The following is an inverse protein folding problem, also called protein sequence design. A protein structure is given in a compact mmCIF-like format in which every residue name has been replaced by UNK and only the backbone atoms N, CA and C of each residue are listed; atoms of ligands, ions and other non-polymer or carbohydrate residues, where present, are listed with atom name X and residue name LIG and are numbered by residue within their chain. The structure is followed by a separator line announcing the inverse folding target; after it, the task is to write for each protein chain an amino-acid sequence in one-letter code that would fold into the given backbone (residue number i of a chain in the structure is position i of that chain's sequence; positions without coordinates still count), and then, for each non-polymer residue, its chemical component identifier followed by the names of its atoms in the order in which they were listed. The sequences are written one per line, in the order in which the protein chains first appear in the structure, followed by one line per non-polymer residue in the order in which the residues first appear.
data_IF_917753020168
#
_entry.id   IF_917753020168
#
_cell.length_a   1.000
_cell.length_b   1.000
_cell.length_c   1.000
_cell.angle_alpha   90.00
_cell.angle_beta   90.00
_cell.angle_gamma   90.00
#
_symmetry.space_group_name_H-M   'P 1'
#
loop_
_entity.id
_entity.type
_entity.pdbx_description
1 polymer ?
#
# COMPACT_ATOMS: atom_id res chain seq x y z
N UNK A 1 25.21 26.14 40.93
CA UNK A 1 24.30 27.04 41.87
C UNK A 1 25.40 27.51 43.23
N UNK A 2 26.12 27.14 43.45
CA UNK A 2 27.25 27.90 43.92
C UNK A 2 28.07 28.37 44.23
N UNK A 3 28.18 29.10 43.17
CA UNK A 3 28.92 30.45 42.74
C UNK A 3 28.65 31.77 43.52
N UNK A 4 27.45 31.68 44.21
CA UNK A 4 26.74 33.19 45.25
C UNK A 4 27.16 33.32 46.41
N UNK A 5 28.15 31.95 46.98
CA UNK A 5 28.30 32.07 48.25
C UNK A 5 29.91 32.21 48.48
N UNK A 6 30.99 32.47 47.57
CA UNK A 6 32.27 33.08 47.57
C UNK A 6 32.83 33.75 48.87
N UNK A 7 33.29 33.82 49.52
CA UNK A 7 33.63 34.34 50.51
C UNK A 7 35.64 34.70 50.20
N UNK A 8 35.57 36.27 49.80
CA UNK A 8 37.00 35.99 49.18
C UNK A 8 37.96 35.90 49.71
N UNK A 9 37.48 35.76 51.19
CA UNK A 9 38.76 35.00 52.02
C UNK A 9 39.47 33.57 52.19
N UNK A 10 38.03 32.44 51.80
CA UNK A 10 37.97 31.19 51.64
C UNK A 10 37.92 30.82 50.63
N UNK A 11 38.84 30.28 50.09
CA UNK A 11 39.51 29.85 48.50
C UNK A 11 38.76 28.42 48.43
N UNK A 12 37.87 27.78 47.99
CA UNK A 12 37.40 26.30 47.90
C UNK A 12 38.63 26.12 46.96
N UNK A 13 39.47 25.23 47.37
CA UNK A 13 39.91 24.40 46.76
C UNK A 13 38.93 23.24 45.74
N UNK A 14 38.68 23.96 44.50
CA UNK A 14 37.82 23.12 43.15
C UNK A 14 39.15 22.00 43.23
N UNK A 15 39.16 20.59 43.42
CA UNK A 15 39.52 19.66 42.75
C UNK A 15 38.92 19.75 40.90
N UNK A 16 40.38 19.92 39.92
CA UNK A 16 39.78 19.67 38.89
C UNK A 16 39.88 18.21 38.68
N UNK A 17 38.67 17.23 38.63
CA UNK A 17 38.77 15.95 38.20
C UNK A 17 38.48 15.86 36.83
N UNK A 18 39.75 15.72 36.16
CA UNK A 18 39.74 15.72 34.74
C UNK A 18 39.45 13.66 34.43
N UNK A 19 38.88 13.28 33.45
CA UNK A 19 39.13 12.13 32.79
C UNK A 19 39.19 12.40 31.49
N UNK A 20 40.30 11.18 31.33
CA UNK A 20 40.99 10.80 29.60
C UNK A 20 39.99 10.12 29.11
N UNK A 21 39.36 10.29 27.78
CA UNK A 21 39.00 8.96 27.32
C UNK A 21 40.61 8.70 26.21
N UNK A 22 40.38 7.26 26.81
CA UNK A 22 42.34 6.76 26.30
C UNK A 22 41.99 6.54 24.89
N UNK A 23 41.04 6.08 24.29
CA UNK A 23 40.91 5.45 22.96
C UNK A 23 40.75 7.21 21.83
N UNK A 24 40.16 8.29 22.42
CA UNK A 24 40.69 9.59 21.82
C UNK A 24 42.16 10.42 21.47
N UNK A 25 42.57 9.61 22.74
CA UNK A 25 44.09 10.41 23.12
C UNK A 25 45.10 9.13 22.24
N UNK A 26 44.68 8.21 21.83
CA UNK A 26 45.53 7.16 20.88
C UNK A 26 45.10 7.67 19.77
N UNK A 27 43.99 7.74 19.39
CA UNK A 27 43.34 7.97 18.21
C UNK A 27 44.48 9.83 17.58
N UNK A 28 44.48 10.62 18.11
CA UNK A 28 45.03 11.53 18.26
C UNK A 28 46.43 11.90 17.75
N UNK A 29 46.77 10.87 18.80
CA UNK A 29 48.69 11.36 18.49
C UNK A 29 49.11 10.08 17.56
N UNK A 30 47.86 9.12 16.86
CA UNK A 30 48.40 8.29 15.91
C UNK A 30 48.16 8.94 14.86
N UNK A 31 46.66 9.96 14.65
CA UNK A 31 46.46 10.91 13.23
C UNK A 31 47.95 12.06 13.34
N UNK A 32 48.51 12.46 14.04
CA UNK A 32 49.47 13.04 14.29
C UNK A 32 51.06 12.28 13.69
N UNK A 33 51.08 11.17 14.41
CA UNK A 33 52.55 10.88 14.15
C UNK A 33 52.93 9.20 13.33
N UNK A 34 51.76 9.20 12.83
CA UNK A 34 51.65 7.55 11.79
C UNK A 34 50.77 8.28 10.14
N UNK A 35 51.24 7.76 9.13
CA UNK A 35 50.72 8.54 7.67
C UNK A 35 49.39 7.29 7.47
N UNK A 36 48.50 8.34 7.17
CA UNK A 36 47.21 7.12 6.90
C UNK A 36 47.23 5.58 6.06
N UNK A 37 48.18 5.79 4.88
CA UNK A 37 48.28 4.52 4.36
C UNK A 37 49.22 3.32 5.30
N UNK A 38 49.92 3.70 6.73
CA UNK A 38 50.57 3.08 7.79
C UNK A 38 49.70 2.99 8.92
N UNK A 39 48.83 2.97 8.70
CA UNK A 39 47.12 2.91 10.16
C UNK A 39 46.81 1.30 10.25
N UNK A 40 46.53 0.94 11.18
CA UNK A 40 45.97 -0.43 11.52
C UNK A 40 44.70 -0.22 10.26
N UNK A 41 44.24 -1.23 9.70
CA UNK A 41 42.96 -1.11 8.48
C UNK A 41 41.91 -2.50 9.61
N UNK A 42 40.46 -1.43 9.53
CA UNK A 42 39.33 -2.53 10.12
C UNK A 42 38.66 -3.41 9.14
N UNK A 43 38.79 -4.64 9.51
CA UNK A 43 37.89 -5.52 8.60
C UNK A 43 36.73 -4.81 8.35
N UNK A 44 36.01 -5.39 7.35
CA UNK A 44 35.05 -4.48 6.68
C UNK A 44 34.01 -5.60 6.16
N UNK A 45 32.88 -5.33 6.23
CA UNK A 45 31.51 -5.90 5.43
C UNK A 45 30.52 -5.06 5.02
N UNK A 46 30.67 -4.92 3.73
CA UNK A 46 29.62 -3.93 2.69
C UNK A 46 28.93 -4.53 1.58
N UNK A 47 27.19 -4.10 1.69
CA UNK A 47 26.91 -4.42 0.32
C UNK A 47 27.44 -3.86 -0.90
N UNK A 48 27.47 -5.29 -1.82
CA UNK A 48 28.19 -4.64 -3.42
C UNK A 48 26.57 -4.98 -4.16
N UNK A 49 26.41 -3.34 -4.51
CA UNK A 49 24.93 -3.53 -5.54
C UNK A 49 25.10 -4.30 -6.57
N UNK A 50 26.26 -4.50 -7.23
CA UNK A 50 27.11 -4.84 -8.57
C UNK A 50 27.11 -6.52 -8.39
N UNK A 51 27.33 -6.98 -7.37
CA UNK A 51 27.61 -8.62 -7.15
C UNK A 51 26.01 -9.05 -6.12
N UNK A 52 25.61 -7.89 -6.12
CA UNK A 52 24.17 -8.32 -4.86
C UNK A 52 24.29 -8.94 -3.24
N UNK A 53 25.88 -9.17 -2.97
CA UNK A 53 26.31 -9.58 -2.20
C UNK A 53 27.02 -8.79 -0.88
N UNK A 54 26.80 -8.97 0.36
CA UNK A 54 28.22 -8.29 1.23
C UNK A 54 29.55 -8.81 0.64
N UNK A 55 30.27 -7.86 0.44
CA UNK A 55 31.92 -8.04 0.34
C UNK A 55 32.36 -8.26 1.82
N UNK A 56 33.64 -8.65 1.83
CA UNK A 56 34.33 -9.11 3.44
C UNK A 56 36.07 -8.81 2.57
N UNK A 57 36.43 -7.22 3.33
CA UNK A 57 37.72 -6.93 3.55
C UNK A 57 38.16 -7.52 4.33
N UNK A 58 39.71 -8.24 4.76
CA UNK A 58 40.48 -8.48 5.67
C UNK A 58 40.84 -7.17 6.02
N UNK A 59 40.62 -7.25 7.12
CA UNK A 59 41.79 -5.77 8.20
C UNK A 59 43.36 -6.17 8.26
N UNK A 60 43.86 -5.14 8.23
CA UNK A 60 45.36 -5.15 8.38
C UNK A 60 46.04 -4.59 9.36
N UNK A 61 46.88 -5.14 9.78
CA UNK A 61 47.74 -4.91 10.99
C UNK A 61 49.06 -3.36 10.66
N UNK A 62 48.90 -2.41 11.58
CA UNK A 62 49.43 -1.62 10.53
C UNK A 62 50.38 -0.34 11.77
N UNK A 63 51.04 0.31 11.32
CA UNK A 63 52.06 0.84 13.05
C UNK A 63 51.18 2.24 14.05
N UNK A 64 51.13 1.93 15.17
CA UNK A 64 50.74 2.79 15.90
C UNK A 64 51.54 3.16 17.24
N UNK A 65 51.35 3.98 17.67
CA UNK A 65 52.04 4.54 19.54
C UNK A 65 52.24 3.94 20.41
N UNK A 66 53.06 3.57 21.22
CA UNK A 66 52.90 2.95 22.12
C UNK A 66 52.00 3.53 23.15
N UNK A 67 50.99 2.66 23.22
CA UNK A 67 49.46 3.01 24.00
C UNK A 67 49.86 3.44 25.30
N UNK A 68 51.02 2.77 25.96
CA UNK A 68 51.10 3.03 27.30
C UNK A 68 51.75 3.93 27.85
N UNK A 69 52.89 4.49 26.80
CA UNK A 69 53.54 5.23 26.83
C UNK A 69 52.45 7.04 26.84
N UNK A 70 52.10 6.60 25.73
CA UNK A 70 50.61 7.69 25.61
C UNK A 70 50.19 7.90 26.77
N UNK A 71 49.20 6.74 27.46
CA UNK A 71 48.51 6.99 28.32
C UNK A 71 48.74 7.37 29.79
N UNK A 72 50.30 6.90 30.00
CA UNK A 72 51.34 7.47 31.19
C UNK A 72 51.14 8.91 30.72
N UNK A 73 51.60 9.62 29.60
CA UNK A 73 51.79 11.21 29.31
C UNK A 73 50.29 12.00 29.28
N UNK A 74 49.52 11.32 28.81
CA UNK A 74 48.52 12.27 29.31
C UNK A 74 47.61 12.26 30.41
N UNK A 75 47.92 11.12 31.68
CA UNK A 75 47.77 11.23 32.68
C UNK A 75 48.77 12.13 33.66
N UNK A 76 49.36 12.11 33.20
CA UNK A 76 51.03 12.95 33.65
C UNK A 76 50.72 14.50 33.06
N UNK A 77 50.14 15.11 32.19
CA UNK A 77 49.73 15.75 31.60
C UNK A 77 48.22 17.28 32.23
N UNK A 78 47.30 15.71 32.73
CA UNK A 78 46.47 15.93 33.57
C UNK A 78 46.30 16.32 34.74
N UNK A 79 47.97 15.60 35.39
CA UNK A 79 47.91 16.16 37.14
C UNK A 79 48.65 17.71 37.52
N UNK A 80 49.72 17.75 36.00
CA UNK A 80 50.45 18.93 35.78
C UNK A 80 50.10 19.93 34.90
N UNK A 81 48.57 20.60 35.37
CA UNK A 81 48.17 21.64 34.35
C UNK A 81 48.94 22.86 33.93
N UNK A 82 49.21 23.00 32.53
CA UNK A 82 49.86 24.59 32.82
C UNK A 82 51.68 23.69 32.40
N UNK A 83 52.18 22.92 32.80
CA UNK A 83 53.20 22.78 32.07
C UNK A 83 52.97 21.64 30.65
N UNK A 84 53.93 21.88 29.77
CA UNK A 84 54.99 21.31 28.48
C UNK A 84 55.50 20.12 28.52
N UNK A 85 54.70 19.22 28.29
CA UNK A 85 55.92 17.78 28.50
C UNK A 85 56.19 17.30 27.02
N UNK A 86 57.42 17.08 26.52
CA UNK A 86 57.84 16.94 25.34
C UNK A 86 58.07 15.15 25.68
N UNK A 87 56.99 13.34 25.45
CA UNK A 87 57.57 12.54 25.55
C UNK A 87 57.47 12.03 24.12
N UNK A 88 58.56 11.15 24.17
CA UNK A 88 59.21 10.42 22.92
C UNK A 88 58.44 9.18 22.68
N UNK A 89 57.49 8.92 21.84
CA UNK A 89 56.64 8.03 21.39
C UNK A 89 57.43 7.13 20.39
N UNK A 90 57.60 5.83 20.63
CA UNK A 90 57.61 4.56 19.60
C UNK A 90 56.85 4.35 18.87
N UNK A 91 57.04 3.93 17.84
CA UNK A 91 56.15 3.48 16.78
C UNK A 91 56.14 2.02 16.77
N UNK A 92 55.16 1.45 17.17
CA UNK A 92 54.86 -0.50 17.05
C UNK A 92 54.19 -1.09 16.17
N UNK A 93 53.87 -2.26 15.84
CA UNK A 93 52.91 -2.61 15.21
C UNK A 93 51.69 -2.67 16.32
N UNK A 94 50.47 -1.82 15.37
CA UNK A 94 49.26 -1.74 16.01
C UNK A 94 48.82 -2.94 15.11
N UNK A 95 47.63 -4.22 16.13
CA UNK A 95 47.12 -4.56 15.30
C UNK A 95 45.67 -4.72 14.43
N UNK A 96 45.38 -5.37 13.76
CA UNK A 96 43.80 -5.23 13.38
C UNK A 96 42.89 -5.08 14.65
N UNK A 97 42.33 -4.28 15.28
CA UNK A 97 41.40 -4.45 16.14
C UNK A 97 39.88 -4.83 16.30
N UNK A 98 40.05 -5.60 15.26
CA UNK A 98 38.52 -6.62 14.73
C UNK A 98 39.04 -8.07 14.64
N UNK A 99 38.61 -9.23 14.89
CA UNK A 99 39.23 -10.77 14.15
C UNK A 99 38.68 -10.70 12.96
N UNK A 100 39.11 -11.26 12.57
CA UNK A 100 38.83 -11.65 10.70
C UNK A 100 37.85 -13.20 10.72
N UNK A 101 37.61 -13.52 11.64
CA UNK A 101 36.65 -14.71 11.74
C UNK A 101 35.28 -13.98 12.26
N UNK A 102 35.22 -13.01 13.18
CA UNK A 102 33.85 -12.62 13.25
C UNK A 102 33.39 -11.74 12.13
N UNK A 103 34.41 -10.89 11.13
CA UNK A 103 34.00 -10.12 9.68
C UNK A 103 33.61 -10.89 8.95
N UNK A 104 34.22 -12.36 8.92
CA UNK A 104 33.48 -13.44 7.95
C UNK A 104 32.39 -14.17 8.37
N UNK A 105 32.07 -13.94 9.54
CA UNK A 105 30.85 -14.70 10.23
C UNK A 105 29.66 -13.76 10.10
N UNK A 106 29.84 -12.24 9.91
CA UNK A 106 29.19 -10.83 9.66
C UNK A 106 28.64 -11.27 8.47
N UNK A 107 29.55 -11.35 7.59
CA UNK A 107 29.09 -11.25 5.99
C UNK A 107 28.51 -12.61 5.59
N UNK A 108 28.71 -13.45 6.27
CA UNK A 108 27.78 -14.96 5.81
C UNK A 108 26.80 -14.85 6.19
N UNK A 109 26.51 -14.42 7.75
CA UNK A 109 25.44 -14.03 8.04
C UNK A 109 24.11 -13.06 7.30
N UNK A 110 24.63 -12.30 6.87
CA UNK A 110 24.55 -11.00 5.94
C UNK A 110 23.78 -11.68 4.48
N UNK A 111 24.80 -12.22 4.22
CA UNK A 111 24.34 -13.15 2.69
C UNK A 111 23.17 -14.24 2.78
N UNK A 112 23.21 -14.91 3.79
CA UNK A 112 21.99 -15.85 4.29
C UNK A 112 20.83 -15.55 4.32
N UNK A 113 20.75 -13.79 4.89
CA UNK A 113 19.56 -13.11 4.93
C UNK A 113 19.09 -12.91 3.67
N UNK A 114 19.96 -12.37 2.54
CA UNK A 114 19.49 -11.76 1.34
C UNK A 114 18.30 -12.91 0.92
N UNK A 115 18.23 -14.06 0.74
CA UNK A 115 17.48 -14.98 0.52
C UNK A 115 16.36 -15.18 1.20
N UNK A 116 16.07 -14.24 2.19
CA UNK A 116 14.62 -14.48 3.26
C UNK A 116 13.30 -14.09 1.77
N UNK A 117 12.58 -14.70 1.85
CA UNK A 117 10.97 -14.77 1.58
C UNK A 117 10.33 -13.56 2.50
N UNK A 118 10.16 -12.80 2.63
CA UNK A 118 9.76 -11.34 3.51
C UNK A 118 8.65 -11.14 2.50
N UNK A 119 7.36 -10.96 3.02
CA UNK A 119 6.32 -10.81 2.89
C UNK A 119 5.56 -9.59 3.47
N UNK A 120 4.86 -8.66 3.00
CA UNK A 120 4.31 -7.44 3.60
C UNK A 120 2.96 -7.62 3.24
N UNK A 121 1.51 -7.93 3.86
CA UNK A 121 0.37 -7.61 3.22
C UNK A 121 -0.82 -7.25 3.85
N UNK A 122 -1.89 -6.38 3.27
CA UNK A 122 -2.51 -5.85 3.49
C UNK A 122 -3.98 -6.84 4.46
N UNK A 123 -3.71 -8.42 5.17
CA UNK A 123 -4.82 -8.86 5.53
C UNK A 123 -5.68 -9.48 4.88
N UNK A 124 -5.74 -9.22 3.54
CA UNK A 124 -7.09 -9.23 2.76
C UNK A 124 -6.61 -9.93 1.43
N UNK A 125 -6.02 -9.22 0.66
CA UNK A 125 -5.88 -9.90 -0.77
C UNK A 125 -4.91 -8.82 -1.94
N UNK A 126 -4.06 -8.12 -0.90
CA UNK A 126 -2.78 -7.06 -1.59
C UNK A 126 -1.51 -7.68 -0.83
N UNK A 127 -0.50 -7.89 -1.44
CA UNK A 127 0.94 -8.32 -1.11
C UNK A 127 1.77 -7.40 -1.60
N UNK A 128 3.24 -7.22 -0.90
CA UNK A 128 4.56 -6.81 -1.70
C UNK A 128 5.66 -7.51 -0.82
N UNK A 129 6.30 -8.67 -1.90
CA UNK A 129 7.59 -9.40 -1.44
C UNK A 129 8.68 -8.33 -1.43
N UNK A 130 9.37 -7.90 -0.29
CA UNK A 130 10.46 -7.53 0.22
C UNK A 130 11.96 -7.94 -0.80
N UNK A 131 11.89 -6.96 -1.74
CA UNK A 131 13.41 -7.21 -2.63
C UNK A 131 14.71 -7.01 -1.72
N UNK A 132 16.01 -8.40 -2.14
CA UNK A 132 17.23 -8.50 -1.78
C UNK A 132 17.78 -7.27 -1.22
N UNK A 133 17.96 -6.62 -2.41
CA UNK A 133 19.04 -5.11 -2.51
C UNK A 133 17.64 -4.01 -1.10
N UNK A 134 16.51 -4.25 -0.30
CA UNK A 134 16.17 -4.07 0.30
C UNK A 134 16.70 -4.26 1.21
N UNK A 135 15.94 -6.03 1.81
CA UNK A 135 17.03 -6.52 3.11
C UNK A 135 18.22 -5.76 3.48
N UNK A 136 18.94 -6.04 2.11
CA UNK A 136 20.13 -5.48 2.40
C UNK A 136 20.13 -4.49 2.95
N UNK A 137 19.40 -3.26 2.94
CA UNK A 137 19.37 -1.67 3.27
C UNK A 137 18.98 -2.18 5.02
N UNK A 138 18.60 -2.68 5.31
CA UNK A 138 18.25 -3.55 7.07
C UNK A 138 19.03 -4.01 7.56
N UNK A 139 20.29 -4.55 7.18
CA UNK A 139 21.15 -5.51 7.74
C UNK A 139 22.46 -4.21 8.06
N UNK A 140 23.41 -4.42 9.01
CA UNK A 140 24.13 -3.32 9.94
C UNK A 140 25.23 -4.42 10.20
N UNK A 141 26.40 -4.23 9.47
CA UNK A 141 27.34 -4.44 10.45
C UNK A 141 27.91 -4.35 11.17
N UNK A 142 28.01 -4.20 12.53
CA UNK A 142 28.63 -3.51 13.73
C UNK A 142 29.89 -3.46 13.90
N UNK A 143 30.38 -2.56 14.35
CA UNK A 143 31.80 -3.25 15.06
C UNK A 143 32.00 -2.80 16.48
N UNK A 144 32.45 -4.00 17.45
CA UNK A 144 32.75 -3.49 19.10
C UNK A 144 34.05 -3.79 19.05
N UNK A 145 34.78 -2.49 19.07
CA UNK A 145 36.01 -2.48 19.49
C UNK A 145 36.59 -2.67 20.45
N UNK A 146 36.07 -2.79 21.61
CA UNK A 146 35.93 -3.21 22.94
C UNK A 146 36.28 -5.11 23.03
N UNK A 147 35.76 -5.34 22.22
CA UNK A 147 35.50 -6.64 22.37
C UNK A 147 36.22 -7.65 21.07
N UNK A 148 36.47 -6.54 20.18
CA UNK A 148 37.63 -6.91 19.02
C UNK A 148 37.05 -7.66 17.96
N UNK A 149 35.49 -7.58 17.80
CA UNK A 149 34.27 -8.08 17.15
C UNK A 149 33.41 -7.29 16.12
N UNK A 150 33.02 -8.32 15.11
CA UNK A 150 32.14 -7.46 13.96
C UNK A 150 30.82 -8.40 14.38
N UNK A 151 29.55 -7.81 14.84
CA UNK A 151 28.03 -8.61 14.21
C UNK A 151 27.30 -7.94 13.49
N UNK A 152 26.02 -8.55 12.76
CA UNK A 152 25.39 -8.08 12.51
C UNK A 152 24.10 -7.48 13.04
N UNK A 153 23.66 -6.23 12.87
CA UNK A 153 22.47 -5.63 13.64
C UNK A 153 21.31 -5.44 12.67
N UNK A 154 20.31 -5.37 12.78
CA UNK A 154 18.73 -5.43 12.31
C UNK A 154 18.34 -3.85 12.39
N UNK A 155 18.17 -3.16 11.15
CA UNK A 155 18.21 -1.71 11.90
C UNK A 155 16.40 -1.54 11.74
N UNK A 156 15.76 -1.67 12.46
CA UNK A 156 14.09 -1.67 12.99
C UNK A 156 13.48 -0.59 12.14
N UNK A 157 14.51 0.81 12.18
CA UNK A 157 13.35 1.87 11.89
C UNK A 157 14.24 1.70 9.92
N UNK A 158 14.78 1.58 9.51
CA UNK A 158 14.57 1.10 8.18
C UNK A 158 13.51 0.20 7.53
N UNK A 159 13.11 -0.92 8.86
CA UNK A 159 12.30 -1.62 8.00
C UNK A 159 10.82 -0.85 8.43
N UNK A 160 10.66 0.27 9.23
CA UNK A 160 9.53 0.34 9.77
C UNK A 160 9.32 1.53 8.64
N UNK A 161 10.19 2.89 8.14
CA UNK A 161 10.46 3.13 7.31
C UNK A 161 9.99 2.72 5.81
N UNK A 162 10.60 1.41 6.22
CA UNK A 162 10.26 0.80 4.10
C UNK A 162 8.91 0.92 4.28
N UNK A 163 8.12 -0.03 5.24
CA UNK A 163 7.08 -0.38 5.38
C UNK A 163 5.64 0.75 5.40
N UNK A 164 6.13 1.98 5.90
CA UNK A 164 4.98 2.88 5.36
C UNK A 164 5.61 4.25 4.60
N UNK A 165 6.82 3.57 3.57
CA UNK A 165 6.66 3.77 2.26
C UNK A 165 5.67 4.00 1.67
N UNK A 166 5.29 5.46 0.91
CA UNK A 166 4.13 5.76 0.23
C UNK A 166 4.33 4.41 -1.00
N UNK A 167 5.46 3.93 -1.79
CA UNK A 167 5.38 3.00 -2.54
C UNK A 167 4.88 1.43 -2.04
N UNK A 168 5.09 1.31 -0.92
CA UNK A 168 4.29 0.19 -0.36
C UNK A 168 3.06 0.17 0.21
N UNK A 169 2.59 1.18 0.55
CA UNK A 169 1.27 1.29 1.37
C UNK A 169 0.64 1.70 0.11
N UNK A 170 0.97 2.34 -1.24
CA UNK A 170 0.38 2.64 -2.40
C UNK A 170 -0.05 0.90 -2.79
N UNK A 171 0.61 0.48 -3.08
CA UNK A 171 0.43 -1.10 -3.57
C UNK A 171 -0.32 -1.83 -3.17
N UNK A 172 -0.57 -1.81 -1.19
CA UNK A 172 -1.26 -2.29 -0.45
C UNK A 172 -2.81 -1.78 -0.30
N UNK A 173 -2.93 -0.77 -1.20
CA UNK A 173 -3.76 0.04 -0.67
C UNK A 173 -4.77 -0.13 -2.04
N UNK A 174 -6.21 -0.72 -1.24
CA UNK A 174 -7.39 -1.46 -2.31
C UNK A 174 -8.47 0.23 -2.61
N UNK A 175 -8.20 0.91 -3.90
CA UNK A 175 -9.00 2.26 -4.21
C UNK A 175 -10.29 1.67 -3.65
N UNK A 176 -11.26 2.35 -3.51
CA UNK A 176 -12.84 2.02 -3.14
C UNK A 176 -13.31 2.85 -5.29
N UNK A 177 -14.50 1.94 -4.73
CA UNK A 177 -15.59 2.24 -5.87
C UNK A 177 -16.55 3.11 -5.93
N UNK A 178 -16.93 4.03 -6.18
CA UNK A 178 -18.34 4.68 -5.90
C UNK A 178 -19.24 3.90 -6.41
N UNK A 179 -20.85 4.05 -5.80
CA UNK A 179 -21.57 3.20 -5.81
C UNK A 179 -22.45 4.16 -6.30
N UNK A 180 -22.84 4.19 -8.29
CA UNK A 180 -23.64 5.40 -8.83
C UNK A 180 -24.96 4.72 -8.88
N UNK A 181 -25.76 5.51 -8.55
CA UNK A 181 -27.66 5.18 -8.93
C UNK A 181 -28.17 6.08 -9.58
N UNK A 182 -29.50 6.15 -10.47
CA UNK A 182 -30.31 6.78 -10.73
C UNK A 182 -31.10 7.47 -9.59
N UNK A 183 -31.80 8.40 -9.38
CA UNK A 183 -32.73 8.46 -8.59
C UNK A 183 -34.03 9.57 -9.36
N UNK A 184 -35.70 9.41 -9.14
CA UNK A 184 -36.47 10.21 -9.47
C UNK A 184 -35.52 11.75 -8.84
N UNK A 185 -36.62 12.88 -9.85
CA UNK A 185 -36.42 14.24 -9.36
C UNK A 185 -36.46 14.27 -8.06
N UNK A 186 -35.35 15.18 -7.30
CA UNK A 186 -35.27 15.42 -5.51
C UNK A 186 -36.36 16.02 -5.24
N UNK A 187 -37.03 17.07 -6.37
CA UNK A 187 -38.28 17.78 -6.05
C UNK A 187 -39.62 16.52 -6.02
N UNK A 188 -39.42 15.57 -6.22
CA UNK A 188 -40.37 13.78 -6.68
C UNK A 188 -40.04 13.28 -5.41
N UNK A 189 -39.03 13.49 -4.78
CA UNK A 189 -38.42 12.35 -3.87
C UNK A 189 -37.26 12.36 -3.27
N UNK A 190 -36.20 12.23 -4.82
CA UNK A 190 -34.84 11.49 -5.08
C UNK A 190 -34.83 10.35 -4.56
N UNK A 191 -36.03 9.76 -4.74
CA UNK A 191 -36.18 7.86 -4.74
C UNK A 191 -34.94 7.32 -5.74
N UNK A 192 -34.62 5.94 -5.42
CA UNK A 192 -33.86 5.32 -6.16
C UNK A 192 -34.59 4.39 -7.07
N UNK A 193 -34.26 4.24 -8.88
CA UNK A 193 -34.75 3.94 -9.79
C UNK A 193 -34.08 2.89 -10.45
N UNK A 194 -34.54 1.81 -10.71
CA UNK A 194 -33.71 0.63 -11.82
C UNK A 194 -32.65 0.14 -10.64
N UNK A 195 -31.70 -0.72 -11.26
CA UNK A 195 -30.41 -0.77 -11.17
C UNK A 195 -29.41 0.11 -10.93
N UNK A 196 -28.42 -0.05 -10.11
CA UNK A 196 -27.32 0.29 -10.19
C UNK A 196 -26.39 1.06 -11.34
N UNK A 197 -26.31 2.41 -11.85
CA UNK A 197 -25.25 2.60 -12.69
C UNK A 197 -23.71 1.60 -12.93
N UNK A 198 -23.68 1.68 -11.10
CA UNK A 198 -22.00 1.45 -10.95
C UNK A 198 -22.04 0.74 -9.80
N UNK A 199 -22.09 -0.68 -9.61
CA UNK A 199 -21.95 -1.21 -8.15
C UNK A 199 -20.77 -0.37 -6.97
N UNK A 200 -20.93 -0.55 -6.12
CA UNK A 200 -19.99 -0.15 -4.98
C UNK A 200 -19.41 -1.04 -5.12
N UNK A 201 -17.82 -0.42 -4.36
CA UNK A 201 -16.94 -1.63 -3.84
C UNK A 201 -16.34 -0.83 -2.78
N UNK A 202 -16.00 -1.64 -1.71
CA UNK A 202 -15.37 -1.11 -0.58
C UNK A 202 -13.94 -0.66 -0.92
N UNK A 203 -13.13 0.14 -0.39
CA UNK A 203 -11.73 -0.16 -0.47
C UNK A 203 -11.27 -0.46 1.24
N UNK A 204 -9.69 -0.44 0.86
CA UNK A 204 -8.73 -0.78 1.78
C UNK A 204 -7.98 0.64 1.94
N UNK A 205 -7.77 1.37 3.03
CA UNK A 205 -6.46 2.06 2.87
C UNK A 205 -5.49 1.59 4.56
N UNK A 206 -4.57 1.69 3.98
CA UNK A 206 -3.36 1.61 4.56
C UNK A 206 -3.43 2.64 5.81
N UNK A 207 -2.68 2.21 7.40
CA UNK A 207 -3.73 3.32 8.10
C UNK A 207 -2.08 3.66 9.24
N UNK A 208 -0.89 2.20 8.85
CA UNK A 208 0.27 2.53 9.42
C UNK A 208 0.97 1.14 9.59
N UNK A 209 2.13 0.86 10.18
CA UNK A 209 2.96 0.14 10.36
C UNK A 209 2.25 -1.55 10.55
N UNK A 210 1.04 -1.77 11.31
CA UNK A 210 1.06 -2.69 11.88
C UNK A 210 2.03 -3.50 13.05
N UNK A 211 2.51 -5.22 12.69
CA UNK A 211 2.82 -5.80 13.41
C UNK A 211 4.11 -6.14 12.54
N UNK A 212 4.07 -5.78 11.23
CA UNK A 212 5.48 -5.81 9.93
C UNK A 212 6.30 -5.73 10.66
N UNK A 213 7.08 -4.66 11.76
CA UNK A 213 8.10 -4.06 11.52
C UNK A 213 8.80 -5.28 12.87
N UNK A 214 7.78 -5.50 13.34
CA UNK A 214 8.90 -6.45 14.55
C UNK A 214 8.66 -7.35 14.50
N UNK A 215 7.75 -8.44 13.07
CA UNK A 215 7.72 -9.43 12.67
C UNK A 215 9.16 -9.45 11.38
N UNK A 216 8.99 -8.54 10.87
CA UNK A 216 10.36 -8.79 10.02
C UNK A 216 11.31 -8.54 10.68
N UNK A 217 11.84 -8.15 11.48
CA UNK A 217 13.03 -7.67 12.33
C UNK A 217 13.04 -9.43 13.34
N UNK A 218 12.49 -9.97 13.88
CA UNK A 218 12.83 -10.93 14.57
C UNK A 218 12.83 -12.21 13.54
N UNK A 219 12.02 -12.20 12.24
CA UNK A 219 12.45 -12.89 11.38
C UNK A 219 13.29 -12.92 10.77
N UNK A 220 13.91 -11.78 10.11
CA UNK A 220 15.82 -11.54 9.90
C UNK A 220 16.17 -11.57 10.66
N UNK A 221 16.30 -11.51 12.21
CA UNK A 221 17.24 -12.21 13.29
C UNK A 221 17.66 -13.46 13.91
N UNK A 222 16.19 -14.37 13.44
CA UNK A 222 16.73 -15.36 13.22
C UNK A 222 16.92 -16.08 11.89
N UNK A 223 17.31 -15.71 10.87
CA UNK A 223 17.26 -16.12 9.69
C UNK A 223 16.14 -17.07 8.99
N UNK A 224 14.95 -16.37 9.51
CA UNK A 224 13.57 -17.16 8.75
C UNK A 224 12.52 -16.37 7.67
N UNK A 225 11.90 -17.40 6.58
CA UNK A 225 10.87 -16.22 5.97
C UNK A 225 9.61 -15.80 6.43
N UNK A 226 8.82 -14.86 6.39
CA UNK A 226 7.85 -14.76 7.51
C UNK A 226 6.58 -13.46 5.96
N UNK A 227 5.68 -14.18 6.38
CA UNK A 227 4.58 -13.24 6.37
C UNK A 227 4.21 -11.74 7.49
N UNK A 228 3.46 -10.83 6.99
CA UNK A 228 3.99 -10.10 8.33
C UNK A 228 2.27 -9.13 7.79
N UNK A 229 1.97 -7.92 8.12
CA UNK A 229 0.69 -7.44 8.11
C UNK A 229 0.60 -6.00 8.74
N UNK A 230 0.59 -5.04 7.26
CA UNK A 230 0.02 -3.65 7.89
C UNK A 230 -1.52 -3.23 8.62
N UNK A 231 -1.30 -2.36 9.36
CA UNK A 231 -2.30 -1.62 10.29
C UNK A 231 -3.41 -0.98 8.88
N UNK A 232 -4.48 -1.86 8.58
CA UNK A 232 -5.80 -0.82 7.57
C UNK A 232 -6.75 -0.98 8.47
N UNK A 233 -7.85 -0.26 8.20
CA UNK A 233 -9.16 -0.10 8.05
C UNK A 233 -9.91 0.46 6.50
N UNK A 234 -11.30 0.14 6.73
CA UNK A 234 -12.00 -0.47 5.75
C UNK A 234 -12.33 1.01 5.05
N UNK A 235 -12.32 1.46 3.88
CA UNK A 235 -12.56 2.81 3.57
C UNK A 235 -14.37 2.60 2.36
N UNK A 236 -15.20 2.28 3.34
CA UNK A 236 -16.45 2.00 2.58
C UNK A 236 -16.67 3.45 1.56
N UNK A 237 -17.48 2.22 -0.10
CA UNK A 237 -17.58 3.51 -0.80
C UNK A 237 -18.50 4.63 -0.86
N UNK A 238 -18.45 5.35 -1.59
CA UNK A 238 -19.20 7.11 -1.82
C UNK A 238 -20.62 6.41 -2.85
N UNK A 239 -21.73 7.04 -2.55
CA UNK A 239 -22.68 6.89 -2.91
C UNK A 239 -23.00 7.97 -3.99
N UNK A 240 -22.83 8.36 -4.95
CA UNK A 240 -23.56 9.12 -6.05
C UNK A 240 -24.68 8.92 -6.76
N UNK A 241 -25.62 10.01 -6.15
CA UNK A 241 -26.83 9.95 -7.40
C UNK A 241 -27.19 10.90 -8.34
N UNK A 242 -27.22 10.03 -9.52
CA UNK A 242 -27.93 10.87 -10.76
C UNK A 242 -29.11 10.83 -11.12
N UNK A 243 -29.46 12.55 -10.37
CA UNK A 243 -30.76 12.56 -11.21
C UNK A 243 -31.33 12.37 -12.68
N UNK A 244 -32.41 11.86 -12.85
CA UNK A 244 -33.31 12.06 -14.10
C UNK A 244 -34.02 13.06 -14.44
N UNK A 245 -34.15 13.52 -15.19
CA UNK A 245 -34.87 14.33 -15.99
C UNK A 245 -36.13 14.03 -14.81
N UNK A 246 -36.92 15.34 -14.87
CA UNK A 246 -38.35 15.38 -14.21
C UNK A 246 -39.50 14.69 -14.79
N UNK A 247 -39.73 15.61 -16.38
CA UNK A 247 -40.61 15.06 -17.68
C UNK A 247 -39.56 15.06 -18.75
N UNK A 248 -40.85 14.50 -19.68
CA UNK A 248 -40.04 14.85 -21.19
C UNK A 248 -40.74 16.19 -21.43
N UNK A 249 -39.56 16.91 -22.15
CA UNK A 249 -40.82 18.16 -22.90
C UNK A 249 -40.91 18.28 -24.36
N UNK A 250 -42.35 17.83 -24.39
CA UNK A 250 -43.32 17.51 -25.80
C UNK A 250 -42.49 18.84 -26.16
N UNK A 251 -42.79 19.85 -26.32
CA UNK A 251 -43.15 21.06 -26.95
C UNK A 251 -41.15 21.11 -27.55
N UNK A 252 -39.71 20.64 -26.39
CA UNK A 252 -38.80 20.61 -26.96
C UNK A 252 -38.55 19.64 -28.12
N UNK A 253 -39.28 18.29 -27.96
CA UNK A 253 -39.16 17.54 -29.07
C UNK A 253 -38.70 15.93 -28.36
N UNK A 254 -38.38 16.16 -26.87
CA UNK A 254 -37.91 15.20 -25.74
C UNK A 254 -38.94 13.40 -26.69
N UNK A 255 -37.85 12.26 -26.98
CA UNK A 255 -38.29 11.17 -27.24
C UNK A 255 -39.30 10.37 -26.11
N UNK A 256 -40.02 9.87 -26.10
CA UNK A 256 -40.40 9.03 -24.73
C UNK A 256 -41.51 7.79 -25.97
N UNK A 257 -42.28 7.09 -25.03
CA UNK A 257 -42.68 5.61 -26.07
C UNK A 257 -43.83 6.02 -24.77
N UNK A 258 -45.26 5.65 -25.53
CA UNK A 258 -46.38 5.36 -24.74
C UNK A 258 -46.93 3.95 -25.04
N UNK A 259 -47.12 2.91 -23.49
CA UNK A 259 -47.27 1.65 -23.82
C UNK A 259 -48.65 1.68 -23.21
N UNK A 260 -49.77 0.69 -23.85
CA UNK A 260 -51.03 0.73 -23.93
C UNK A 260 -51.27 -1.09 -23.65
N UNK A 261 -50.92 -1.24 -22.64
CA UNK A 261 -50.84 -2.53 -21.95
C UNK A 261 -52.43 -3.19 -22.68
N UNK A 262 -53.55 -2.21 -22.29
CA UNK A 262 -54.85 -2.83 -22.93
C UNK A 262 -55.29 -3.72 -24.38
N UNK A 263 -54.63 -2.29 -25.08
CA UNK A 263 -54.51 -2.81 -26.71
C UNK A 263 -52.91 -3.03 -26.97
N UNK A 264 -52.36 -3.60 -26.38
CA UNK A 264 -50.80 -4.31 -26.63
C UNK A 264 -50.21 -3.47 -27.49
N UNK A 265 -50.14 -1.89 -27.42
CA UNK A 265 -49.12 -1.27 -28.13
C UNK A 265 -47.88 -0.73 -27.49
N UNK A 266 -47.18 -0.44 -28.76
CA UNK A 266 -46.39 1.08 -28.01
C UNK A 266 -46.31 1.51 -29.27
N UNK A 267 -46.40 3.18 -28.57
CA UNK A 267 -46.53 4.35 -29.20
C UNK A 267 -44.91 5.15 -28.69
N UNK A 268 -44.19 5.38 -30.12
CA UNK A 268 -42.92 6.09 -30.01
C UNK A 268 -42.91 7.63 -30.50
N UNK A 269 -42.60 8.57 -29.51
CA UNK A 269 -42.49 9.90 -29.86
C UNK A 269 -41.84 10.50 -29.88
N UNK A 270 -41.48 11.77 -30.56
CA UNK A 270 -40.39 12.72 -30.24
C UNK A 270 -41.54 14.64 -30.66
N UNK A 271 -41.74 14.67 -29.10
CA UNK A 271 -42.22 15.76 -28.71
C UNK A 271 -44.05 15.19 -29.29
N UNK A 272 -44.96 15.91 -29.78
CA UNK A 272 -45.78 15.46 -29.86
C UNK A 272 -46.45 14.60 -31.44
N UNK A 273 -44.92 14.55 -32.19
CA UNK A 273 -44.86 13.49 -33.49
C UNK A 273 -44.86 12.22 -33.41
N UNK A 274 -45.76 11.55 -33.44
CA UNK A 274 -45.86 9.86 -33.71
C UNK A 274 -44.34 9.51 -34.43
N UNK A 275 -43.12 8.65 -34.23
CA UNK A 275 -42.41 8.50 -34.92
C UNK A 275 -42.94 6.96 -35.61
N UNK A 276 -43.36 6.02 -34.23
CA UNK A 276 -43.50 4.79 -34.67
C UNK A 276 -44.82 3.93 -33.49
N UNK A 277 -45.33 3.02 -34.23
CA UNK A 277 -46.41 2.25 -33.54
C UNK A 277 -45.78 0.64 -33.76
N UNK A 278 -45.87 -0.01 -32.79
CA UNK A 278 -45.58 -1.26 -32.54
C UNK A 278 -46.78 -2.25 -31.97
N UNK A 279 -47.18 -3.03 -31.87
CA UNK A 279 -47.68 -4.51 -31.07
C UNK A 279 -46.51 -4.60 -30.10
N UNK A 280 -46.72 -4.98 -28.68
CA UNK A 280 -46.29 -5.37 -28.11
C UNK A 280 -47.05 -7.15 -27.53
N UNK A 281 -45.95 -7.81 -26.75
CA UNK A 281 -45.87 -8.40 -25.77
C UNK A 281 -45.91 -7.89 -24.34
N UNK A 282 -46.95 -7.55 -23.60
CA UNK A 282 -46.16 -6.70 -22.18
C UNK A 282 -46.52 -8.68 -21.35
N UNK A 283 -46.18 -8.14 -20.24
CA UNK A 283 -45.94 -9.29 -19.31
C UNK A 283 -47.64 -10.11 -18.88
N UNK A 284 -47.62 -11.63 -18.91
CA UNK A 284 -48.94 -11.95 -18.71
C UNK A 284 -49.31 -12.43 -17.46
N UNK A 285 -50.72 -12.29 -17.16
CA UNK A 285 -51.28 -12.38 -16.02
C UNK A 285 -50.99 -13.89 -15.27
N UNK A 286 -50.86 -13.58 -13.97
CA UNK A 286 -50.32 -14.94 -13.41
C UNK A 286 -51.13 -14.47 -11.91
N UNK A 287 -51.56 -15.82 -11.19
CA UNK A 287 -52.30 -15.53 -10.32
C UNK A 287 -52.23 -14.79 -8.79
N UNK A 288 -50.68 -14.99 -8.64
CA UNK A 288 -50.09 -13.68 -7.99
C UNK A 288 -49.45 -12.05 -8.64
N UNK A 289 -49.92 -11.86 -9.99
CA UNK A 289 -49.31 -11.04 -10.58
C UNK A 289 -48.10 -10.60 -10.69
N UNK A 290 -47.24 -11.87 -10.29
CA UNK A 290 -45.51 -11.67 -10.84
C UNK A 290 -45.18 -11.44 -12.17
N UNK A 291 -46.17 -12.00 -12.63
CA UNK A 291 -45.24 -11.38 -14.08
C UNK A 291 -46.07 -10.22 -15.28
N UNK A 292 -46.96 -9.20 -14.38
CA UNK A 292 -47.34 -8.20 -14.71
C UNK A 292 -46.33 -6.92 -14.95
N UNK A 293 -46.69 -6.50 -16.00
CA UNK A 293 -45.80 -5.09 -16.44
C UNK A 293 -46.83 -3.87 -15.74
N UNK A 294 -45.42 -3.09 -14.72
CA UNK A 294 -45.81 -2.36 -14.46
C UNK A 294 -46.30 -1.29 -14.67
N UNK A 295 -47.30 -0.41 -14.29
CA UNK A 295 -48.22 0.77 -14.58
C UNK A 295 -47.64 1.55 -14.31
N UNK A 296 -47.48 3.16 -15.02
CA UNK A 296 -46.79 4.07 -14.41
C UNK A 296 -45.87 4.98 -15.48
N UNK A 297 -45.45 6.13 -14.86
CA UNK A 297 -44.36 7.30 -15.85
C UNK A 297 -42.73 6.61 -15.42
N UNK A 298 -41.77 6.06 -16.23
CA UNK A 298 -40.89 5.53 -15.90
C UNK A 298 -39.56 6.15 -16.91
N UNK A 299 -38.58 6.13 -16.51
CA UNK A 299 -37.37 6.72 -16.97
C UNK A 299 -36.32 5.55 -17.70
N UNK A 300 -36.24 5.22 -18.73
CA UNK A 300 -34.82 4.18 -19.35
C UNK A 300 -33.49 5.25 -18.69
N UNK A 301 -33.08 4.22 -17.60
CA UNK A 301 -31.51 4.27 -17.14
C UNK A 301 -30.65 3.40 -17.47
N UNK A 302 -30.77 2.43 -18.48
CA UNK A 302 -29.96 1.46 -18.98
C UNK A 302 -29.98 0.94 -20.13
N UNK A 303 -28.77 0.71 -21.36
CA UNK A 303 -29.25 0.28 -22.58
C UNK A 303 -28.47 -0.77 -23.29
N UNK A 304 -28.58 -1.68 -23.64
CA UNK A 304 -27.89 -2.34 -24.45
C UNK A 304 -28.10 -2.81 -25.67
N UNK A 305 -27.16 -2.83 -26.72
CA UNK A 305 -27.64 -3.68 -27.98
C UNK A 305 -27.77 -4.62 -28.46
N UNK A 306 -27.55 -5.55 -27.11
CA UNK A 306 -27.75 -7.19 -26.94
C UNK A 306 -27.30 -7.17 -25.58
N UNK A 307 -28.20 -8.10 -25.06
CA UNK A 307 -28.17 -9.06 -23.73
C UNK A 307 -28.61 -10.37 -23.64
N UNK A 308 -27.88 -11.27 -23.06
CA UNK A 308 -28.66 -12.19 -22.08
C UNK A 308 -29.72 -11.90 -21.35
N UNK A 309 -30.94 -12.02 -21.35
CA UNK A 309 -31.87 -11.63 -20.21
C UNK A 309 -32.31 -13.59 -19.51
N UNK A 310 -31.88 -13.14 -18.28
CA UNK A 310 -31.91 -14.33 -17.12
C UNK A 310 -32.99 -13.58 -16.03
N UNK A 311 -33.60 -14.95 -15.95
CA UNK A 311 -34.89 -14.99 -14.65
C UNK A 311 -35.53 -16.21 -14.43
N UNK A 312 -36.17 -15.59 -13.37
CA UNK A 312 -36.93 -17.10 -12.81
C UNK A 312 -37.67 -18.04 -13.94
N UNK A 313 -36.83 -18.90 -14.45
CA UNK A 313 -37.64 -20.22 -15.40
C UNK A 313 -37.16 -19.39 -16.34
N UNK A 314 -36.48 -18.80 -17.47
CA UNK A 314 -35.62 -18.58 -18.43
C UNK A 314 -34.20 -18.08 -18.48
N UNK A 315 -33.59 -18.61 -19.48
CA UNK A 315 -32.44 -17.73 -19.88
C UNK A 315 -32.50 -17.34 -21.40
N UNK A 316 -32.41 -16.05 -22.01
CA UNK A 316 -32.82 -15.82 -23.07
C UNK A 316 -31.57 -14.83 -23.69
N UNK A 317 -30.42 -15.70 -24.43
CA UNK A 317 -29.27 -14.94 -24.90
C UNK A 317 -29.81 -13.96 -25.93
N UNK A 318 -28.97 -12.96 -26.38
CA UNK A 318 -29.26 -12.38 -27.72
C UNK A 318 -30.26 -11.27 -27.62
N UNK A 319 -30.91 -11.30 -26.52
CA UNK A 319 -31.76 -10.49 -26.88
C UNK A 319 -31.62 -9.03 -27.09
N UNK A 320 -31.98 -8.65 -27.83
CA UNK A 320 -31.64 -7.18 -28.78
C UNK A 320 -32.44 -5.53 -28.51
N UNK A 321 -31.24 -4.94 -28.40
CA UNK A 321 -32.18 -3.30 -28.03
C UNK A 321 -33.15 -3.13 -26.78
N UNK A 322 -32.25 -3.78 -25.42
CA UNK A 322 -32.78 -3.98 -24.08
C UNK A 322 -32.74 -2.34 -23.94
N UNK A 323 -33.99 -2.07 -23.15
CA UNK A 323 -34.26 -0.44 -22.55
C UNK A 323 -34.56 -1.04 -21.58
N UNK A 324 -34.15 -0.46 -20.41
CA UNK A 324 -34.42 -0.97 -19.13
C UNK A 324 -35.29 0.31 -18.20
N UNK A 325 -36.56 -0.04 -17.89
CA UNK A 325 -36.80 1.38 -17.37
C UNK A 325 -37.59 0.81 -16.07
N UNK A 326 -37.47 0.01 -15.42
CA UNK A 326 -38.15 -0.56 -14.00
C UNK A 326 -37.34 -1.68 -13.07
N UNK A 327 -36.58 -1.88 -12.68
CA UNK A 327 -35.86 -2.70 -11.89
C UNK A 327 -35.73 -3.95 -12.93
N UNK A 328 -35.90 -5.04 -13.41
CA UNK A 328 -35.81 -6.10 -14.20
C UNK A 328 -36.57 -5.62 -15.37
N UNK A 329 -37.73 -4.92 -15.27
CA UNK A 329 -38.73 -4.65 -16.49
C UNK A 329 -37.73 -3.63 -17.82
N UNK A 330 -37.46 -4.29 -18.95
CA UNK A 330 -36.84 -3.28 -20.36
C UNK A 330 -38.30 -3.45 -21.36
N UNK A 331 -37.94 -2.78 -21.95
CA UNK A 331 -38.62 -2.50 -23.52
C UNK A 331 -37.11 -3.24 -24.25
N UNK A 332 -37.37 -4.29 -25.22
CA UNK A 332 -36.70 -5.34 -25.99
C UNK A 332 -37.48 -5.84 -27.32
N UNK A 333 -36.18 -6.18 -28.49
CA UNK A 333 -36.68 -6.78 -29.44
C UNK A 333 -36.55 -8.35 -28.53
N UNK A 334 -37.30 -9.28 -29.70
CA UNK A 334 -37.13 -10.74 -29.61
C UNK A 334 -35.75 -11.03 -30.39
N UNK A 335 -35.57 -11.94 -29.52
CA UNK A 335 -33.98 -12.22 -30.31
C UNK A 335 -34.20 -13.33 -31.90
N UNK A 336 -33.02 -13.18 -33.02
CA UNK A 336 -33.36 -13.99 -33.90
C UNK A 336 -33.96 -15.01 -34.08
N UNK A 337 -33.40 -16.08 -33.32
CA UNK A 337 -33.65 -17.28 -33.28
C UNK A 337 -35.19 -17.67 -32.79
N UNK A 338 -35.86 -16.98 -32.19
CA UNK A 338 -37.02 -16.99 -32.00
C UNK A 338 -37.92 -16.24 -32.85
N UNK A 339 -37.45 -15.88 -34.08
CA UNK A 339 -38.54 -15.67 -35.74
C UNK A 339 -38.69 -16.90 -36.43
N UNK A 340 -39.72 -16.45 -36.93
CA UNK A 340 -39.83 -18.05 -38.28
C UNK A 340 -41.29 -18.75 -37.39
N UNK A 341 -40.80 -19.92 -37.67
CA UNK A 341 -41.59 -21.60 -37.79
C UNK A 341 -41.16 -21.37 -35.66
N UNK A 342 -41.05 -20.96 -34.68
CA UNK A 342 -40.94 -21.09 -33.34
C UNK A 342 -41.87 -19.62 -32.85
N UNK A 343 -43.26 -19.97 -33.39
CA UNK A 343 -44.23 -18.71 -32.96
C UNK A 343 -44.78 -18.95 -30.99
N UNK A 344 -44.10 -19.43 -30.60
CA UNK A 344 -44.13 -19.97 -29.15
C UNK A 344 -44.30 -19.41 -27.91
N UNK A 345 -43.39 -18.05 -27.96
CA UNK A 345 -43.53 -17.57 -26.47
C UNK A 345 -44.05 -16.49 -26.40
N UNK A 346 -44.05 -15.50 -27.75
CA UNK A 346 -44.63 -14.46 -27.61
C UNK A 346 -45.01 -13.67 -29.08
N UNK A 347 -46.11 -13.99 -28.78
CA UNK A 347 -47.23 -13.13 -29.86
C UNK A 347 -47.80 -11.94 -29.34
N UNK A 348 -46.97 -10.85 -30.55
CA UNK A 348 -47.46 -9.61 -30.66
C UNK A 348 -48.72 -9.25 -30.21
N UNK A 349 -49.44 -8.17 -29.59
CA UNK A 349 -50.28 -8.21 -29.18
C UNK A 349 -51.49 -9.17 -28.18
N UNK A 350 -50.83 -9.97 -27.50
CA UNK A 350 -51.24 -10.98 -26.54
C UNK A 350 -50.00 -10.48 -25.79
N UNK A 351 -50.64 -10.33 -23.85
CA UNK A 351 -49.67 -10.45 -22.79
C UNK A 351 -48.92 -12.11 -22.86
N UNK A 352 -48.21 -11.80 -23.07
CA UNK A 352 -47.21 -13.08 -23.05
C UNK A 352 -45.74 -13.08 -22.06
N UNK A 353 -45.06 -11.81 -21.91
CA UNK A 353 -43.94 -11.75 -21.01
C UNK A 353 -43.90 -12.13 -19.70
N UNK A 354 -42.79 -12.49 -18.78
CA UNK A 354 -42.41 -11.85 -17.82
C UNK A 354 -42.61 -11.02 -17.24
N UNK A 355 -42.58 -9.81 -17.77
CA UNK A 355 -43.11 -8.24 -17.07
C UNK A 355 -42.52 -7.43 -18.47
N UNK A 356 -41.52 -7.53 -19.46
CA UNK A 356 -41.25 -6.70 -20.43
C UNK A 356 -41.71 -6.49 -21.45
N UNK A 357 -41.32 -5.62 -22.17
CA UNK A 357 -42.26 -5.25 -23.42
C UNK A 357 -41.96 -5.30 -24.27
#
# INVERSE_FOLDING_TARGET
GDVAKLNIFDQPHIALTATTDKETAEQFVTAGLVDEADRAQIATVVYNKSTKQFDYTAGQDGKGPDTNVVNAAVKEAVATPGENATVPVKLQTAKNPIDDASAQQTQFDANARLGLKLTVDNGVNKSVTIPADTIASFLKPTVNKAEGTMSLVVDRDAITKYVTSDSVTKELTVPKVTREVYITPKDEGGVEIGADKTLGVDGIEVTGAGDAPERLATAIEQNQSTDSTVAVKDSPYDVKQVEVPHNFDTANGDKWVHVDLTNQTATAYQGTTVVKKFNIASGKPTADGSMLSDTGTFYVYLKYESQTMVGEGYNQPGTPWVSYYNGGEALHGVPAYMWGEHPIYVQQGIPGSHGCI
#
